data_IF_684517533954
#
_entry.id   IF_684517533954
#
_cell.length_a   1.000
_cell.length_b   1.000
_cell.length_c   1.000
_cell.angle_alpha   90.00
_cell.angle_beta   90.00
_cell.angle_gamma   90.00
#
_symmetry.space_group_name_H-M   'P 1'
#
loop_
_entity.id
_entity.type
_entity.pdbx_description
1 polymer ?
#
# COMPACT_ATOMS: atom_id res chain seq x y z
N UNK A 1 2.14 -3.74 12.23
CA UNK A 1 2.65 -3.52 10.46
C UNK A 1 2.03 -2.45 10.36
N UNK A 2 3.12 -1.74 9.71
CA UNK A 2 2.70 -0.09 9.03
C UNK A 2 2.75 -0.60 7.10
N UNK A 3 1.94 0.22 6.64
CA UNK A 3 1.56 0.21 5.24
C UNK A 3 1.60 1.61 4.74
N UNK A 4 2.16 2.09 4.40
CA UNK A 4 2.68 3.17 3.21
C UNK A 4 2.15 3.60 1.95
N UNK A 5 1.14 4.34 1.89
CA UNK A 5 0.66 4.63 0.63
C UNK A 5 0.76 5.90 -0.34
N UNK A 6 0.92 6.46 -1.27
CA UNK A 6 0.79 7.35 -2.21
C UNK A 6 0.54 7.10 -3.63
N UNK A 7 -1.02 8.28 -3.90
CA UNK A 7 -1.29 8.17 -5.06
C UNK A 7 -1.44 9.52 -5.65
N UNK A 8 -0.66 9.39 -6.64
CA UNK A 8 -0.57 10.66 -7.80
C UNK A 8 -1.96 10.60 -8.96
N UNK A 9 -2.85 11.21 -8.98
CA UNK A 9 -3.52 11.40 -10.06
C UNK A 9 -3.33 12.82 -11.14
N UNK A 10 -2.84 12.68 -12.59
CA UNK A 10 -2.36 13.42 -13.40
C UNK A 10 -3.95 13.24 -14.57
N UNK A 11 -3.85 14.18 -14.53
CA UNK A 11 -5.11 14.30 -15.78
C UNK A 11 -4.66 15.74 -16.89
N UNK A 12 -4.68 15.69 -18.09
CA UNK A 12 -3.65 16.29 -19.32
C UNK A 12 -2.56 16.94 -18.41
N UNK A 13 -1.66 15.97 -18.07
CA UNK A 13 -0.32 16.99 -17.51
C UNK A 13 -0.36 17.70 -16.15
N UNK A 14 -1.83 17.97 -15.66
CA UNK A 14 -2.23 18.33 -14.51
C UNK A 14 -2.49 17.83 -13.34
N UNK A 15 -1.57 17.67 -12.24
CA UNK A 15 -1.49 17.37 -10.81
C UNK A 15 -3.10 17.30 -10.26
N UNK A 16 -3.82 16.81 -10.37
CA UNK A 16 -4.97 16.74 -9.42
C UNK A 16 -6.10 16.24 -8.32
N UNK A 17 -4.97 15.40 -8.30
CA UNK A 17 -5.22 14.67 -6.43
C UNK A 17 -3.94 14.00 -6.38
N UNK A 18 -3.11 14.47 -5.28
CA UNK A 18 -1.89 13.30 -4.36
C UNK A 18 -2.85 13.24 -2.73
N UNK A 19 -2.74 11.98 -3.05
CA UNK A 19 -3.36 11.13 -1.57
C UNK A 19 -2.52 10.63 -1.15
N UNK A 20 -1.58 10.69 0.30
CA UNK A 20 -0.70 10.07 1.00
C UNK A 20 -1.45 9.81 2.43
N UNK A 21 -0.64 8.61 3.25
CA UNK A 21 -1.42 7.94 4.14
C UNK A 21 -0.72 6.98 4.40
N UNK A 22 -0.69 6.25 5.93
CA UNK A 22 -0.34 5.40 6.04
C UNK A 22 -1.55 4.45 6.86
N UNK A 23 -1.70 2.86 6.93
CA UNK A 23 -2.45 1.87 7.58
C UNK A 23 -1.62 1.44 8.59
N UNK A 24 -2.15 0.92 9.83
CA UNK A 24 -1.58 0.21 11.12
C UNK A 24 -2.42 -1.15 11.47
N UNK A 25 -2.02 -2.26 11.03
CA UNK A 25 -2.08 -3.21 11.32
C UNK A 25 -1.94 -3.94 12.71
N UNK A 26 -2.72 -4.29 13.51
CA UNK A 26 -3.16 -5.13 15.04
C UNK A 26 -2.60 -6.66 14.58
N UNK A 27 -1.97 -7.39 14.81
CA UNK A 27 -1.79 -8.97 14.56
C UNK A 27 -1.33 -9.73 15.84
N UNK A 28 -1.82 -11.21 16.00
CA UNK A 28 -1.13 -11.56 17.28
C UNK A 28 -1.58 -12.94 17.18
N UNK A 29 -1.20 -13.63 17.75
CA UNK A 29 -1.58 -15.06 17.82
C UNK A 29 -2.42 -15.97 18.75
N UNK A 30 -2.85 -16.60 18.14
CA UNK A 30 -4.17 -17.55 19.35
C UNK A 30 -3.47 -18.58 19.80
N UNK A 31 -3.09 -18.33 21.42
CA UNK A 31 -2.33 -19.16 22.32
C UNK A 31 -3.08 -20.84 22.21
N UNK A 32 -2.62 -21.66 22.09
CA UNK A 32 -3.27 -23.48 21.85
C UNK A 32 -3.51 -23.72 20.83
N UNK A 33 -3.86 -23.17 19.70
CA UNK A 33 -3.97 -23.15 18.51
C UNK A 33 -2.93 -23.43 17.31
N UNK A 34 -3.08 -24.44 16.23
CA UNK A 34 -1.80 -24.13 15.35
C UNK A 34 -1.83 -22.61 14.88
N UNK A 35 -0.59 -22.55 14.93
CA UNK A 35 -0.20 -21.14 14.04
C UNK A 35 0.83 -20.67 13.35
N UNK A 36 0.78 -20.02 11.89
CA UNK A 36 2.04 -19.53 11.32
C UNK A 36 3.03 -18.90 11.92
N UNK A 37 4.48 -18.96 11.63
CA UNK A 37 5.26 -18.55 12.36
C UNK A 37 5.29 -16.60 12.23
N UNK A 38 5.29 -15.69 13.36
CA UNK A 38 4.23 -14.41 13.41
C UNK A 38 4.79 -13.92 12.21
N UNK A 39 6.46 -14.40 11.67
CA UNK A 39 7.40 -13.65 10.99
C UNK A 39 7.04 -13.50 9.81
N UNK A 40 7.15 -14.76 9.09
CA UNK A 40 6.70 -15.31 8.36
C UNK A 40 5.02 -14.40 7.81
N UNK A 41 4.03 -14.67 8.42
CA UNK A 41 2.56 -13.92 8.58
C UNK A 41 2.95 -12.56 8.39
N UNK A 42 3.53 -11.77 9.00
CA UNK A 42 3.72 -9.96 8.53
C UNK A 42 4.60 -9.97 7.74
N UNK A 43 5.36 -10.60 7.08
CA UNK A 43 5.72 -11.00 5.31
C UNK A 43 5.14 -11.24 4.39
N UNK A 44 4.30 -12.75 4.37
CA UNK A 44 3.57 -12.55 3.18
C UNK A 44 2.50 -12.49 3.82
N UNK A 45 1.42 -12.35 4.72
CA UNK A 45 0.34 -12.34 4.69
C UNK A 45 -0.47 -11.25 5.17
N UNK A 46 -0.12 -10.49 6.44
CA UNK A 46 -0.45 -9.04 6.88
C UNK A 46 -1.14 -8.07 5.62
N UNK A 47 0.03 -7.90 5.09
CA UNK A 47 0.08 -6.79 3.76
C UNK A 47 -1.41 -6.92 3.06
N UNK A 48 -1.69 -8.26 2.30
CA UNK A 48 -2.21 -8.84 1.65
C UNK A 48 -3.61 -8.54 2.65
N UNK A 49 -4.09 -8.78 3.59
CA UNK A 49 -4.83 -8.73 4.56
C UNK A 49 -5.42 -7.24 4.82
N UNK A 50 -4.64 -5.88 4.36
CA UNK A 50 -4.99 -5.14 5.07
C UNK A 50 -5.01 -4.54 3.94
N UNK A 51 -4.57 -4.78 2.52
CA UNK A 51 -4.94 -4.10 0.72
C UNK A 51 -6.36 -3.99 0.59
N UNK A 52 -7.48 -4.63 0.96
CA UNK A 52 -8.70 -4.27 1.13
C UNK A 52 -9.56 -3.06 1.93
N UNK A 53 -8.86 -2.64 2.66
CA UNK A 53 -9.24 -1.54 3.70
C UNK A 53 -8.36 -0.23 2.79
N UNK A 54 -7.09 -0.17 2.42
CA UNK A 54 -6.11 0.36 1.39
C UNK A 54 -7.25 1.32 0.25
N UNK A 55 -7.31 -0.15 -0.75
CA UNK A 55 -8.37 0.18 -1.68
C UNK A 55 -9.51 0.38 -1.63
N UNK A 56 -10.49 0.09 -0.77
CA UNK A 56 -11.57 0.59 -0.26
C UNK A 56 -11.36 2.41 0.07
N UNK A 57 -10.69 2.69 0.85
CA UNK A 57 -10.40 4.41 1.58
C UNK A 57 -9.75 5.09 0.23
N UNK A 58 -9.18 4.52 -0.36
CA UNK A 58 -8.62 5.33 -1.79
C UNK A 58 -10.15 5.79 -2.46
N UNK A 59 -10.73 4.82 -2.78
CA UNK A 59 -11.93 4.69 -3.78
C UNK A 59 -12.76 5.88 -2.93
N UNK A 60 -13.03 5.43 -1.41
CA UNK A 60 -13.61 6.73 -0.58
C UNK A 60 -13.56 7.63 -0.13
N UNK A 61 -12.38 8.00 -0.30
CA UNK A 61 -11.83 9.69 -0.49
C UNK A 61 -11.92 10.62 -1.38
N UNK A 62 -11.20 9.63 -3.07
CA UNK A 62 -11.66 9.96 -4.51
C UNK A 62 -12.93 10.70 -4.89
N UNK A 63 -14.03 9.68 -3.61
CA UNK A 63 -15.34 10.25 -4.19
C UNK A 63 -15.65 11.22 -3.43
N UNK A 64 -15.74 11.09 -2.19
CA UNK A 64 -15.40 12.15 -1.30
C UNK A 64 -14.75 13.66 -1.98
N UNK A 65 -13.48 13.82 -2.00
CA UNK A 65 -13.08 14.82 -3.08
C UNK A 65 -13.50 15.51 -4.01
N UNK A 66 -14.72 14.55 -4.83
CA UNK A 66 -15.38 15.19 -5.71
C UNK A 66 -14.62 15.03 -7.00
N UNK A 67 -13.69 13.81 -6.84
CA UNK A 67 -12.77 13.39 -7.95
C UNK A 67 -14.02 11.96 -8.75
N UNK A 68 -13.62 11.47 -9.99
CA UNK A 68 -14.07 9.99 -10.33
C UNK A 68 -13.20 8.81 -9.18
N UNK A 69 -14.32 8.22 -8.60
CA UNK A 69 -13.20 7.40 -7.36
C UNK A 69 -12.85 6.46 -8.35
N UNK A 70 -11.05 6.25 -7.97
CA UNK A 70 -10.16 5.50 -7.96
C UNK A 70 -10.27 4.34 -7.68
N UNK A 71 -10.64 3.15 -8.03
CA UNK A 71 -11.15 2.06 -8.04
C UNK A 71 -9.56 1.09 -8.41
N UNK A 72 -8.88 0.39 -7.37
CA UNK A 72 -7.38 -0.09 -7.20
C UNK A 72 -8.18 -1.65 -7.79
N UNK A 73 -7.19 -2.18 -8.92
CA UNK A 73 -7.89 -3.69 -9.26
C UNK A 73 -7.03 -4.50 -8.42
N UNK A 74 -7.73 -5.84 -7.99
CA UNK A 74 -7.01 -6.82 -7.20
C UNK A 74 -5.56 -7.31 -7.70
N UNK A 75 -4.64 -6.88 -6.86
CA UNK A 75 -3.61 -6.58 -6.56
C UNK A 75 -2.95 -8.08 -6.17
N UNK A 76 -1.94 -8.90 -6.73
CA UNK A 76 -0.88 -9.66 -6.23
C UNK A 76 -0.01 -9.31 -5.08
N UNK A 77 -0.37 -9.25 -4.01
CA UNK A 77 0.10 -8.43 -3.03
C UNK A 77 1.29 -9.13 -2.38
N UNK A 78 1.69 -10.14 -2.44
CA UNK A 78 3.08 -11.33 -2.13
C UNK A 78 3.57 -10.86 -3.21
N UNK A 79 3.46 -10.86 -4.42
CA UNK A 79 4.78 -11.10 -5.19
C UNK A 79 5.30 -9.58 -5.58
N UNK A 80 4.10 -8.22 -4.99
CA UNK A 80 5.13 -7.03 -4.63
C UNK A 80 5.76 -6.73 -3.69
N UNK A 81 5.46 -7.38 -2.36
CA UNK A 81 6.15 -7.36 -1.13
C UNK A 81 7.68 -8.57 -1.47
N UNK A 82 7.56 -9.71 -2.04
CA UNK A 82 8.80 -10.30 -2.23
C UNK A 82 10.12 -9.40 -3.55
N UNK A 83 9.27 -8.92 -4.24
CA UNK A 83 10.29 -7.81 -5.32
C UNK A 83 10.78 -6.81 -4.43
N UNK A 84 10.19 -6.46 -3.23
CA UNK A 84 10.48 -5.18 -2.53
C UNK A 84 11.81 -5.45 -1.76
N UNK A 85 11.82 -6.71 -1.56
CA UNK A 85 12.46 -7.41 -0.58
C UNK A 85 14.32 -7.91 -1.29
N UNK A 86 14.23 -8.24 -2.76
CA UNK A 86 15.32 -8.40 -3.54
C UNK A 86 16.06 -7.19 -4.45
N UNK A 87 14.88 -5.98 -3.46
CA UNK A 87 15.76 -4.53 -3.95
C UNK A 87 16.26 -4.05 -2.55
N UNK A 88 17.22 -4.24 -2.14
CA UNK A 88 17.27 -3.37 -0.57
C UNK A 88 17.44 -2.27 -0.66
N UNK A 89 16.49 -1.04 -1.41
CA UNK A 89 16.55 0.27 -1.29
C UNK A 89 14.82 -0.29 -0.55
N UNK A 90 14.49 0.23 0.52
CA UNK A 90 13.25 0.20 0.85
C UNK A 90 12.21 1.06 0.58
N UNK A 91 12.01 0.00 -0.92
CA UNK A 91 10.69 1.13 -1.83
C UNK A 91 10.42 -0.23 -2.69
N UNK A 92 9.13 -0.63 -1.67
CA UNK A 92 8.40 -1.75 -2.04
C UNK A 92 7.50 -0.44 -2.96
N UNK A 93 6.96 -0.24 -4.53
CA UNK A 93 6.68 0.95 -5.27
C UNK A 93 5.33 0.50 -5.75
N UNK A 94 4.89 1.24 -4.76
CA UNK A 94 3.49 2.31 -5.27
C UNK A 94 4.28 3.45 -6.10
N UNK A 95 3.79 4.13 -7.18
CA UNK A 95 4.76 5.40 -7.66
C UNK A 95 5.35 6.41 -6.57
N UNK A 96 6.27 6.53 -6.19
CA UNK A 96 6.83 7.75 -5.36
C UNK A 96 7.95 8.24 -6.22
N UNK A 97 7.82 9.06 -6.47
CA UNK A 97 8.77 9.85 -7.50
C UNK A 97 10.29 10.79 -6.41
N UNK A 98 11.23 10.47 -6.60
CA UNK A 98 12.63 11.74 -6.26
C UNK A 98 12.87 12.37 -7.44
N UNK A 99 12.85 13.56 -7.00
CA UNK A 99 13.63 14.79 -7.97
C UNK A 99 15.00 14.87 -7.49
N UNK A 100 16.00 14.58 -8.50
CA UNK A 100 17.04 15.23 -7.82
C UNK A 100 17.23 16.86 -8.20
N UNK A 101 18.02 17.33 -6.67
CA UNK A 101 18.79 18.74 -6.59
C UNK A 101 19.39 18.82 -7.84
N UNK A 102 19.35 19.60 -8.79
CA UNK A 102 20.54 20.43 -9.20
C UNK A 102 20.27 22.01 -9.46
N UNK A 103 20.74 22.74 -8.19
CA UNK A 103 21.65 23.56 -8.69
C UNK A 103 22.25 23.79 -7.08
#
# INVERSE_FOLDING_TARGET
MELSFALRLVVDGRDVLRLEGAFVGFFSVIKGSENMEMERFMEAHAPALMFPYIREHISTVTQKAGVKPVLLPPLNIKALVKTAEERPDHSAQVCISKSREDT
#
